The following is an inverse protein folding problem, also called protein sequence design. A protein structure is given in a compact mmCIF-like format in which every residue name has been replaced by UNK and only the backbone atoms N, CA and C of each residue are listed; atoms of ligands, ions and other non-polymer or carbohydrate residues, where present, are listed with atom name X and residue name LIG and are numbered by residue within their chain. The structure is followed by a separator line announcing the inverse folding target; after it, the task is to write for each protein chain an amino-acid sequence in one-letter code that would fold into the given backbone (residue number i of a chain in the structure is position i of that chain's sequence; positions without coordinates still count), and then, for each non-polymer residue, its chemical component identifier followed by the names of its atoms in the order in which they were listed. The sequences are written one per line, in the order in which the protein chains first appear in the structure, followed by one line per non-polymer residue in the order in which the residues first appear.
data_IF_784898216906
#
_entry.id   IF_784898216906
#
_cell.length_a   1.000
_cell.length_b   1.000
_cell.length_c   1.000
_cell.angle_alpha   90.00
_cell.angle_beta   90.00
_cell.angle_gamma   90.00
#
_symmetry.space_group_name_H-M   'P 1'
#
loop_
_entity.id
_entity.type
_entity.pdbx_description
1 polymer ?
#
# COMPACT_ATOMS: atom_id res chain seq x y z
N UNK A 1 -7.96 -7.77 -16.85
CA UNK A 1 -8.61 -7.41 -15.55
C UNK A 1 -8.79 -8.49 -14.37
N UNK A 2 -8.22 -8.78 -13.53
CA UNK A 2 -8.29 -9.96 -12.64
C UNK A 2 -9.13 -10.76 -12.80
N UNK A 3 -8.78 -12.02 -12.85
CA UNK A 3 -9.93 -13.31 -13.43
C UNK A 3 -10.46 -13.74 -11.68
N UNK A 4 -11.79 -14.06 -11.86
CA UNK A 4 -12.34 -14.75 -10.56
C UNK A 4 -11.40 -15.60 -10.24
N UNK A 5 -10.98 -15.20 -8.49
CA UNK A 5 -10.24 -16.12 -7.85
C UNK A 5 -8.57 -15.51 -7.47
N UNK A 6 -7.99 -14.50 -8.19
CA UNK A 6 -6.76 -14.49 -8.15
C UNK A 6 -7.03 -13.20 -6.57
N UNK A 7 -5.63 -13.47 -6.13
CA UNK A 7 -5.72 -12.92 -4.80
C UNK A 7 -4.71 -11.71 -4.76
N UNK A 8 -4.72 -11.23 -3.73
CA UNK A 8 -3.72 -10.22 -3.66
C UNK A 8 -2.61 -11.02 -2.53
N UNK A 9 -1.25 -10.02 -2.85
CA UNK A 9 -0.11 -10.63 -1.42
C UNK A 9 -1.48 -9.92 0.45
N UNK A 10 -1.19 -11.01 1.56
CA UNK A 10 -1.56 -9.99 2.18
C UNK A 10 -1.03 -9.18 2.97
N UNK A 11 -1.63 -8.30 3.47
CA UNK A 11 -0.98 -6.94 4.56
C UNK A 11 -0.02 -7.10 4.83
N UNK A 12 0.56 -8.38 5.51
CA UNK A 12 2.02 -8.48 6.38
C UNK A 12 2.84 -8.99 5.21
N UNK A 13 2.76 -10.14 4.05
CA UNK A 13 3.56 -10.49 3.16
C UNK A 13 4.06 -9.22 2.73
N UNK A 14 2.96 -8.24 1.88
CA UNK A 14 3.15 -6.85 1.42
C UNK A 14 4.25 -5.80 2.13
N UNK A 15 4.07 -5.43 3.53
CA UNK A 15 4.81 -4.93 4.21
C UNK A 15 6.21 -5.47 4.65
N UNK A 16 6.95 -6.86 4.45
CA UNK A 16 7.72 -7.74 4.90
C UNK A 16 8.59 -7.07 3.15
N UNK A 17 7.87 -7.46 2.08
CA UNK A 17 8.46 -7.40 0.79
C UNK A 17 9.02 -5.56 0.54
N UNK A 18 8.16 -5.09 0.91
CA UNK A 18 8.61 -3.37 0.85
C UNK A 18 9.59 -3.35 1.68
N UNK A 19 9.79 -4.08 2.43
CA UNK A 19 11.04 -3.76 3.76
C UNK A 19 12.51 -4.72 3.34
N UNK A 20 12.21 -5.96 2.83
CA UNK A 20 13.22 -6.25 2.53
C UNK A 20 13.62 -6.07 1.17
N UNK A 21 12.67 -6.26 -0.03
CA UNK A 21 13.47 -5.71 -1.33
C UNK A 21 13.08 -4.27 -1.64
N UNK A 22 12.00 -3.39 -1.55
CA UNK A 22 12.13 -2.09 -2.06
C UNK A 22 13.00 -1.56 -1.37
N UNK A 23 13.21 -0.95 -0.11
CA UNK A 23 14.29 -0.43 0.60
C UNK A 23 15.71 -0.47 0.19
N UNK A 24 15.91 -1.99 -0.34
CA UNK A 24 17.65 -2.02 -1.10
C UNK A 24 17.31 -2.17 -2.06
N UNK A 25 16.24 -1.77 -3.34
CA UNK A 25 16.56 -1.37 -4.22
C UNK A 25 16.25 0.24 -4.84
N UNK A 26 16.09 0.87 -3.68
CA UNK A 26 15.22 2.28 -3.55
C UNK A 26 15.88 3.08 -2.16
N UNK A 27 17.11 3.86 -2.35
CA UNK A 27 17.95 3.80 -1.34
C UNK A 27 16.63 5.62 -0.24
N UNK A 28 16.05 5.73 -1.30
CA UNK A 28 15.31 7.00 -0.92
C UNK A 28 14.42 6.74 -0.31
N UNK A 29 13.80 5.13 0.08
CA UNK A 29 12.97 4.64 0.99
C UNK A 29 13.52 4.72 2.18
N UNK A 30 15.03 4.61 2.15
CA UNK A 30 15.70 4.17 3.90
C UNK A 30 15.67 5.80 4.43
N UNK A 31 15.91 6.99 3.82
CA UNK A 31 15.15 8.23 3.92
C UNK A 31 14.29 8.35 4.86
N UNK A 32 12.70 7.92 4.42
CA UNK A 32 11.58 8.50 4.74
C UNK A 32 10.98 7.39 5.94
N UNK A 33 10.54 7.92 6.39
CA UNK A 33 9.78 7.31 7.87
C UNK A 33 8.96 6.40 7.43
N UNK A 34 9.79 5.39 8.51
CA UNK A 34 9.40 3.77 9.05
C UNK A 34 7.61 3.62 8.45
N UNK A 35 6.97 4.32 8.99
CA UNK A 35 5.43 4.09 9.27
C UNK A 35 5.22 4.38 8.30
N UNK A 36 4.60 6.25 7.39
CA UNK A 36 4.80 6.34 6.14
C UNK A 36 4.60 4.96 5.68
N UNK A 37 5.83 4.49 5.31
CA UNK A 37 6.15 3.55 4.25
C UNK A 37 4.79 2.44 4.31
N UNK A 38 5.05 1.69 5.87
CA UNK A 38 3.82 0.56 6.52
C UNK A 38 2.91 0.95 5.68
N UNK A 39 2.26 2.58 6.16
CA UNK A 39 0.85 3.00 6.44
C UNK A 39 0.46 2.72 4.63
N UNK A 40 1.18 2.90 3.66
CA UNK A 40 1.08 2.91 2.24
C UNK A 40 0.49 1.86 1.71
N UNK A 41 1.43 0.15 2.47
CA UNK A 41 1.46 -0.52 1.96
C UNK A 41 0.12 -1.33 2.65
N UNK A 42 -0.52 -0.58 3.61
CA UNK A 42 -1.57 -1.66 4.33
C UNK A 42 -2.89 -0.55 4.02
N UNK A 43 -2.80 0.59 3.19
CA UNK A 43 -3.94 1.09 2.28
C UNK A 43 -3.94 0.16 1.26
N UNK A 44 -2.67 -0.12 0.49
CA UNK A 44 -3.13 -0.53 -0.50
C UNK A 44 -3.77 -2.05 -0.26
N UNK A 45 -3.37 -2.53 0.13
CA UNK A 45 -3.58 -4.80 1.09
C UNK A 45 -5.33 -4.20 1.28
N UNK A 46 -5.52 -3.15 2.17
CA UNK A 46 -7.04 -3.01 2.34
C UNK A 46 -8.30 -2.69 1.53
N UNK A 47 -7.52 -1.61 0.02
CA UNK A 47 -8.16 -1.44 -1.37
C UNK A 47 -8.43 -2.51 -2.20
N UNK A 48 -7.47 -3.49 -1.98
CA UNK A 48 -7.46 -4.52 -2.92
C UNK A 48 -8.46 -5.67 -2.37
N UNK A 49 -8.44 -6.18 -0.71
CA UNK A 49 -9.31 -6.46 -0.31
C UNK A 49 -11.05 -6.21 -0.10
N UNK A 50 -11.10 -5.08 -0.32
CA UNK A 50 -12.00 -4.51 -0.21
C UNK A 50 -12.97 -4.58 -2.14
N UNK A 51 -12.18 -4.88 -2.49
CA UNK A 51 -12.17 -5.01 -4.31
C UNK A 51 -12.78 -6.16 -4.62
N UNK A 52 -11.51 -7.37 -4.13
CA UNK A 52 -11.68 -8.78 -4.10
C UNK A 52 -12.82 -9.10 -3.56
N UNK A 53 -13.60 -8.89 -2.41
CA UNK A 53 -14.65 -8.77 -1.85
C UNK A 53 -15.75 -8.23 -2.44
N UNK A 54 -15.82 -7.45 -3.52
CA UNK A 54 -17.07 -7.12 -4.26
C UNK A 54 -17.54 -5.68 -3.88
N UNK A 55 -16.56 -5.03 -2.73
CA UNK A 55 -17.53 -3.90 -1.84
C UNK A 55 -17.13 -2.63 -2.41
N UNK A 56 -15.82 -2.42 -3.26
CA UNK A 56 -15.16 -1.57 -4.32
C UNK A 56 -15.13 -1.97 -5.32
N UNK A 57 -14.90 -0.61 -6.49
CA UNK A 57 -14.38 -0.32 -7.38
C UNK A 57 -12.56 -0.83 -7.29
N UNK A 58 -12.15 -1.29 -8.48
CA UNK A 58 -10.68 -1.12 -8.78
C UNK A 58 -9.88 -0.42 -8.19
N UNK A 59 -8.63 -0.56 -7.36
CA UNK A 59 -8.23 0.57 -6.43
C UNK A 59 -7.34 1.65 -7.27
N UNK A 60 -7.04 2.97 -6.37
CA UNK A 60 -6.80 3.61 -7.50
C UNK A 60 -5.54 4.37 -6.53
N UNK A 61 -4.51 4.90 -7.40
CA UNK A 61 -3.50 5.64 -6.49
C UNK A 61 -4.02 6.79 -6.46
N UNK A 62 -3.74 7.85 -5.16
CA UNK A 62 -4.07 9.21 -4.71
C UNK A 62 -3.56 9.63 -5.43
N UNK A 63 -4.47 10.88 -6.08
CA UNK A 63 -3.60 11.89 -7.36
C UNK A 63 -3.20 12.96 -6.77
N UNK A 64 -1.95 13.52 -7.65
CA UNK A 64 -1.56 15.13 -6.40
C UNK A 64 -2.61 15.91 -6.70
N UNK A 65 -3.31 15.96 -7.75
CA UNK A 65 -4.07 17.55 -8.08
C UNK A 65 -5.64 16.70 -7.05
N UNK A 66 -5.93 15.38 -7.11
CA UNK A 66 -7.60 15.98 -6.90
C UNK A 66 -7.72 14.85 -5.15
N UNK A 67 -6.49 14.07 -4.69
CA UNK A 67 -6.75 13.66 -3.50
C UNK A 67 -6.15 14.71 -2.36
N UNK A 68 -6.94 14.61 -1.03
CA UNK A 68 -6.58 15.03 0.13
C UNK A 68 -4.95 15.22 0.45
N UNK A 69 -4.42 16.30 0.49
CA UNK A 69 -3.23 16.33 0.96
C UNK A 69 -2.51 16.06 2.27
N UNK A 70 -2.13 14.49 2.56
CA UNK A 70 -2.49 14.20 3.81
C UNK A 70 -1.00 13.46 4.55
N UNK A 71 -0.52 13.46 5.16
CA UNK A 71 0.37 12.76 5.47
C UNK A 71 0.20 11.93 6.49
N UNK A 72 0.23 10.57 6.82
CA UNK A 72 0.20 9.78 7.54
C UNK A 72 0.98 8.78 8.44
N UNK A 73 1.14 9.38 9.12
CA UNK A 73 2.42 8.43 10.31
C UNK A 73 1.77 8.08 11.52
N UNK A 74 2.51 7.63 12.29
CA UNK A 74 2.26 7.18 13.70
C UNK A 74 3.62 7.29 14.62
N UNK A 75 3.34 7.32 15.56
CA UNK A 75 4.12 7.72 16.88
C UNK A 75 4.42 7.40 17.82
N UNK A 76 5.69 6.73 18.71
CA UNK A 76 6.13 5.96 19.72
C UNK A 76 6.91 6.63 20.29
#
# INVERSE_FOLDING_TARGET
RYKDGESHLSKLKSNEFATRTLKKDYDFLKEIDKFAVSNAVFHLADAYDRFFKKQNHFPKFKSKRKSKKSYTTNFT
#
